data_IF_535937910061
#
_entry.id   IF_535937910061
#
_cell.length_a   1.000
_cell.length_b   1.000
_cell.length_c   1.000
_cell.angle_alpha   90.00
_cell.angle_beta   90.00
_cell.angle_gamma   90.00
#
_symmetry.space_group_name_H-M   'P 1'
#
loop_
_entity.id
_entity.type
_entity.pdbx_description
1 polymer ?
#
# COMPACT_ATOMS: atom_id res chain seq x y z
N UNK A 1 -16.60 -25.04 12.36
CA UNK A 1 -15.04 -24.65 12.63
C UNK A 1 -16.23 -24.53 14.40
N UNK A 2 -15.13 -24.80 15.57
CA UNK A 2 -15.85 -25.22 16.87
C UNK A 2 -14.70 -24.32 17.72
N UNK A 3 -15.10 -23.87 18.80
CA UNK A 3 -14.52 -23.08 19.40
C UNK A 3 -13.84 -23.86 20.65
N UNK A 4 -12.65 -23.97 20.84
CA UNK A 4 -12.27 -24.96 22.01
C UNK A 4 -11.45 -24.63 23.25
N UNK A 5 -11.90 -24.92 24.24
CA UNK A 5 -10.89 -24.33 25.47
C UNK A 5 -9.67 -24.97 25.36
N UNK A 6 -8.47 -24.88 24.78
CA UNK A 6 -7.37 -25.11 24.93
C UNK A 6 -6.09 -24.90 26.46
N UNK A 7 -6.49 -25.08 26.90
CA UNK A 7 -5.75 -24.48 28.64
C UNK A 7 -4.14 -24.93 28.03
N UNK A 8 -4.13 -25.77 27.30
CA UNK A 8 -2.53 -26.34 27.39
C UNK A 8 -2.03 -25.70 25.93
N UNK A 9 -2.74 -25.09 25.57
CA UNK A 9 -1.93 -23.76 24.21
C UNK A 9 -2.03 -24.86 22.71
N UNK A 10 -2.10 -26.20 22.87
CA UNK A 10 -1.97 -27.23 21.38
C UNK A 10 -2.11 -26.56 20.30
N UNK A 11 -1.27 -26.14 19.41
CA UNK A 11 -1.35 -25.77 18.01
C UNK A 11 -0.70 -26.98 17.01
N UNK A 12 -1.36 -26.51 16.02
CA UNK A 12 -1.12 -27.64 15.05
C UNK A 12 -2.00 -29.12 14.63
N UNK A 13 -1.49 -29.55 13.80
CA UNK A 13 -2.35 -30.70 13.01
C UNK A 13 -2.34 -32.19 14.11
N UNK A 14 -3.72 -32.52 14.30
CA UNK A 14 -3.54 -33.83 14.91
C UNK A 14 -4.47 -35.11 13.95
N UNK A 15 -4.13 -36.14 14.00
CA UNK A 15 -4.95 -36.81 12.63
C UNK A 15 -5.55 -35.91 11.45
N UNK A 16 -7.03 -35.83 11.26
CA UNK A 16 -7.93 -35.19 10.70
C UNK A 16 -8.04 -33.86 11.39
N UNK A 17 -7.57 -33.19 12.01
CA UNK A 17 -7.94 -31.87 13.05
C UNK A 17 -7.35 -31.43 13.50
N UNK A 18 -7.00 -29.75 12.96
CA UNK A 18 -6.16 -28.54 13.33
C UNK A 18 -6.52 -28.08 13.78
N UNK A 19 -5.37 -27.36 15.30
CA UNK A 19 -5.85 -26.91 16.36
C UNK A 19 -5.21 -25.35 15.92
N UNK A 20 -5.86 -24.61 16.05
CA UNK A 20 -5.70 -22.92 15.18
C UNK A 20 -5.69 -21.74 16.81
N UNK A 21 -5.35 -20.82 16.53
CA UNK A 21 -5.34 -19.61 17.56
C UNK A 21 -5.41 -18.43 16.37
N UNK A 22 -6.60 -17.72 16.99
CA UNK A 22 -6.84 -16.32 16.38
C UNK A 22 -6.95 -14.95 16.75
N UNK A 23 -6.82 -14.03 17.47
CA UNK A 23 -7.05 -13.23 17.86
C UNK A 23 -7.18 -13.52 19.29
N UNK A 24 -6.27 -14.63 20.11
CA UNK A 24 -6.59 -14.88 21.45
C UNK A 24 -7.26 -16.06 21.73
N UNK A 25 -8.32 -16.56 20.82
CA UNK A 25 -9.14 -17.76 20.96
C UNK A 25 -8.17 -18.90 20.25
N UNK A 26 -8.56 -19.65 20.31
CA UNK A 26 -8.62 -21.04 20.51
C UNK A 26 -9.49 -21.88 19.28
N UNK A 27 -9.66 -22.55 18.42
CA UNK A 27 -10.63 -23.11 17.61
C UNK A 27 -9.90 -24.30 17.20
N UNK A 28 -10.75 -25.55 16.52
CA UNK A 28 -10.41 -26.56 15.87
C UNK A 28 -11.28 -26.81 14.48
N UNK A 29 -10.64 -27.24 13.09
CA UNK A 29 -11.63 -27.49 12.18
C UNK A 29 -11.05 -28.78 11.62
N UNK A 30 -11.67 -29.38 11.10
CA UNK A 30 -11.39 -30.54 9.96
C UNK A 30 -10.48 -29.92 9.03
N UNK A 31 -9.19 -30.90 8.80
CA UNK A 31 -8.70 -31.06 7.66
C UNK A 31 -9.45 -30.88 6.25
N UNK A 32 -9.43 -29.94 5.74
CA UNK A 32 -10.23 -30.54 4.24
C UNK A 32 -9.23 -31.17 3.33
N UNK A 33 -9.94 -32.09 2.81
CA UNK A 33 -9.22 -32.67 1.97
C UNK A 33 -8.06 -32.11 0.32
N UNK A 34 -6.90 -32.47 0.09
CA UNK A 34 -6.52 -31.55 -0.70
C UNK A 34 -6.75 -31.99 -2.63
N UNK A 35 -7.90 -30.69 -2.14
CA UNK A 35 -7.92 -30.39 -3.64
C UNK A 35 -7.61 -29.34 -4.15
N UNK A 36 -6.46 -30.18 -5.66
CA UNK A 36 -5.92 -29.14 -6.40
C UNK A 36 -6.71 -28.67 -7.60
N UNK A 37 -7.59 -28.12 -7.89
CA UNK A 37 -8.09 -28.20 -9.31
C UNK A 37 -7.18 -27.11 -9.94
N UNK A 38 -6.31 -26.64 -10.06
CA UNK A 38 -5.44 -25.99 -10.79
C UNK A 38 -6.15 -25.63 -11.97
N UNK A 39 -7.50 -24.72 -11.82
CA UNK A 39 -8.30 -23.78 -13.18
C UNK A 39 -7.34 -22.90 -13.63
N UNK A 40 -7.62 -22.54 -15.16
CA UNK A 40 -6.86 -21.23 -15.45
C UNK A 40 -7.20 -19.94 -14.79
N UNK A 41 -8.34 -19.88 -14.05
CA UNK A 41 -9.28 -18.74 -13.39
C UNK A 41 -7.53 -18.69 -12.08
N UNK A 42 -7.49 -19.82 -11.51
CA UNK A 42 -6.89 -19.55 -10.11
C UNK A 42 -5.26 -19.51 -10.31
N UNK A 43 -5.33 -19.87 -11.68
CA UNK A 43 -3.64 -19.87 -12.34
C UNK A 43 -3.59 -18.50 -12.31
N UNK A 44 -4.35 -18.02 -12.92
CA UNK A 44 -4.26 -16.11 -13.41
C UNK A 44 -3.99 -15.37 -12.03
N UNK A 45 -4.86 -15.56 -10.73
CA UNK A 45 -4.97 -15.02 -9.97
C UNK A 45 -3.86 -15.57 -8.89
N UNK A 46 -3.77 -16.73 -8.65
CA UNK A 46 -2.00 -16.91 -8.24
C UNK A 46 -0.78 -16.14 -9.53
N UNK A 47 -1.08 -16.21 -10.08
CA UNK A 47 0.45 -15.72 -10.68
C UNK A 47 0.39 -13.63 -10.20
N UNK A 48 -1.07 -13.16 -10.68
CA UNK A 48 -1.23 -11.91 -10.23
C UNK A 48 -0.76 -11.65 -8.64
N UNK A 49 -1.41 -12.14 -7.92
CA UNK A 49 -0.66 -12.15 -6.34
C UNK A 49 0.60 -12.49 -5.64
N UNK A 50 1.37 -13.27 -7.20
CA UNK A 50 2.42 -13.89 -7.34
C UNK A 50 3.77 -11.99 -7.79
N UNK A 51 2.83 -11.52 -8.74
CA UNK A 51 3.17 -10.21 -9.36
C UNK A 51 3.41 -9.31 -8.14
N UNK A 52 2.23 -9.06 -7.30
CA UNK A 52 1.82 -8.12 -6.26
C UNK A 52 3.01 -8.75 -4.67
N UNK A 53 3.13 -9.45 -4.58
CA UNK A 53 4.28 -10.02 -3.54
C UNK A 53 5.53 -9.69 -3.88
N UNK A 54 5.92 -9.85 -5.15
CA UNK A 54 7.30 -9.13 -5.82
C UNK A 54 7.21 -7.55 -5.76
N UNK A 55 6.60 -6.87 -5.79
CA UNK A 55 6.52 -5.60 -5.60
C UNK A 55 6.86 -5.13 -4.23
N UNK A 56 5.79 -5.95 -3.25
CA UNK A 56 5.96 -5.67 -1.94
C UNK A 56 7.30 -5.72 -1.33
N UNK A 57 7.67 -6.98 -1.81
CA UNK A 57 9.59 -7.30 -1.20
C UNK A 57 10.19 -6.39 -1.86
N UNK A 58 10.22 -5.06 -3.12
CA UNK A 58 10.98 -3.94 -2.81
C UNK A 58 10.19 -2.43 -2.12
N UNK A 59 8.82 -2.78 -1.86
CA UNK A 59 8.81 -1.92 -0.63
C UNK A 59 9.17 -2.50 0.62
N UNK A 60 9.45 -3.11 0.95
CA UNK A 60 10.07 -3.93 1.83
C UNK A 60 11.42 -3.06 2.57
N UNK A 61 12.23 -3.26 1.42
CA UNK A 61 13.53 -1.98 1.65
C UNK A 61 13.81 -0.55 1.42
N UNK A 62 12.57 -0.16 1.58
CA UNK A 62 12.00 1.47 1.43
C UNK A 62 10.92 2.00 3.05
N UNK A 63 11.16 3.26 2.89
CA UNK A 63 11.03 3.78 4.06
C UNK A 63 9.03 3.47 3.93
N UNK A 64 8.44 3.16 2.76
CA UNK A 64 7.42 3.08 2.57
C UNK A 64 6.76 1.84 3.34
N UNK A 65 7.45 0.58 3.61
CA UNK A 65 7.08 -0.72 4.50
C UNK A 65 6.43 0.16 6.21
N UNK A 66 7.15 1.39 6.58
CA UNK A 66 6.79 2.43 7.76
C UNK A 66 5.05 2.53 7.56
N UNK A 67 5.32 3.41 6.49
CA UNK A 67 4.10 4.41 6.15
C UNK A 67 2.78 3.08 5.63
N UNK A 68 2.83 2.09 5.46
CA UNK A 68 2.28 0.80 5.12
C UNK A 68 1.46 0.54 6.05
N UNK A 69 2.79 0.35 7.56
CA UNK A 69 2.94 -0.84 8.55
C UNK A 69 1.30 0.38 9.79
N UNK A 70 1.41 1.78 9.98
CA UNK A 70 1.18 2.35 10.17
C UNK A 70 -0.15 3.14 9.76
N UNK A 71 -0.36 2.78 8.50
CA UNK A 71 -1.82 3.07 7.69
C UNK A 71 -2.49 1.56 7.84
N UNK A 72 -1.93 0.46 8.52
CA UNK A 72 -2.45 -0.54 8.29
C UNK A 72 -3.13 -0.78 10.03
N UNK A 73 -3.14 0.05 10.86
CA UNK A 73 -3.04 0.37 12.15
C UNK A 73 -5.27 0.22 12.22
N UNK A 74 -5.49 -0.37 13.02
CA UNK A 74 -7.29 -0.95 12.81
C UNK A 74 -8.19 -0.89 11.64
N UNK A 75 -7.26 -1.42 10.37
CA UNK A 75 -7.54 -1.66 9.44
C UNK A 75 -7.69 -2.49 8.80
N UNK A 76 -6.04 -3.46 9.15
CA UNK A 76 -5.80 -4.28 8.60
C UNK A 76 -4.69 -5.26 9.57
N UNK A 77 -4.51 -6.34 10.01
CA UNK A 77 -3.53 -7.07 10.56
C UNK A 77 -1.65 -6.45 10.27
N UNK A 78 -0.87 -5.98 9.06
CA UNK A 78 -0.40 -5.65 8.84
C UNK A 78 -0.55 -4.93 7.28
N UNK A 79 0.88 -3.68 7.24
CA UNK A 79 1.20 -3.28 6.11
C UNK A 79 0.98 -3.92 4.86
N UNK A 80 1.47 -5.49 4.91
CA UNK A 80 1.37 -6.30 3.95
C UNK A 80 -0.02 -6.84 3.90
N UNK A 81 -1.23 -7.11 4.42
CA UNK A 81 -2.27 -7.31 4.18
C UNK A 81 -3.00 -6.03 3.79
N UNK A 82 -2.76 -4.76 4.10
CA UNK A 82 -3.20 -3.55 3.95
C UNK A 82 -2.76 -3.36 1.99
N UNK A 83 -1.52 -3.60 2.12
CA UNK A 83 -1.14 -3.70 0.38
C UNK A 83 -1.84 -4.25 -0.48
N UNK A 84 -1.94 -5.53 -0.05
CA UNK A 84 -2.30 -6.48 -0.57
C UNK A 84 -4.09 -6.30 -0.87
N UNK A 85 -4.77 -6.28 -0.17
CA UNK A 85 -6.31 -5.58 0.39
C UNK A 85 -6.62 -4.75 -1.06
N UNK A 86 -5.60 -3.67 -0.97
CA UNK A 86 -5.70 -2.17 -1.66
C UNK A 86 -5.22 -2.48 -2.97
N UNK A 87 -4.06 -3.36 -3.23
CA UNK A 87 -3.44 -3.27 -4.84
C UNK A 87 -3.24 -4.37 -5.51
N UNK A 88 -4.18 -5.65 -5.17
CA UNK A 88 -4.47 -6.79 -6.12
C UNK A 88 -4.90 -6.13 -7.31
N UNK A 89 -5.73 -5.68 -7.36
CA UNK A 89 -6.20 -5.31 -8.59
C UNK A 89 -5.17 -4.61 -9.85
N UNK A 90 -4.44 -3.64 -9.26
CA UNK A 90 -3.34 -3.41 -10.41
C UNK A 90 -2.65 -3.79 -10.98
N UNK A 91 -2.17 -5.14 -10.68
CA UNK A 91 -1.48 -5.98 -10.79
C UNK A 91 -1.95 -7.01 -12.25
N UNK A 92 -1.43 -7.35 -12.95
CA UNK A 92 -1.91 -8.51 -14.08
C UNK A 92 -1.00 -9.86 -14.22
N UNK A 93 -1.41 -10.95 -14.38
CA UNK A 93 -0.86 -11.88 -14.47
C UNK A 93 0.30 -12.20 -15.44
N UNK A 94 0.51 -10.87 -16.21
CA UNK A 94 1.71 -11.16 -17.00
C UNK A 94 3.04 -10.86 -16.44
N UNK A 95 3.14 -10.41 -14.81
CA UNK A 95 4.03 -9.80 -14.31
C UNK A 95 3.98 -8.24 -14.49
N UNK A 96 2.94 -7.83 -15.06
CA UNK A 96 3.25 -6.28 -15.20
C UNK A 96 2.29 -5.47 -14.13
N UNK A 97 2.64 -4.34 -14.02
CA UNK A 97 1.50 -3.28 -13.27
C UNK A 97 0.37 -3.12 -14.45
N UNK A 98 -0.70 -3.48 -14.37
CA UNK A 98 -2.19 -3.24 -15.43
C UNK A 98 -2.26 -2.04 -15.44
N UNK A 99 -2.52 -0.89 -14.18
CA UNK A 99 -2.99 0.30 -14.06
C UNK A 99 -2.15 0.76 -12.90
N UNK A 100 -1.52 1.76 -12.81
CA UNK A 100 -0.05 2.70 -11.94
C UNK A 100 -1.39 3.72 -11.06
N UNK A 101 -2.47 3.44 -11.85
CA UNK A 101 -3.63 5.04 -10.94
C UNK A 101 -4.33 4.03 -9.65
N UNK A 102 -4.47 2.95 -9.84
CA UNK A 102 -5.22 2.07 -8.73
C UNK A 102 -4.01 1.75 -7.79
N UNK A 103 -2.50 1.94 -7.62
CA UNK A 103 -1.57 1.69 -6.30
C UNK A 103 -2.15 3.03 -5.45
N UNK A 104 -1.88 2.11 -4.44
CA UNK A 104 -2.35 2.86 -3.06
C UNK A 104 -1.14 2.42 -2.09
N UNK A 105 -0.13 3.49 -1.57
CA UNK A 105 0.77 3.84 -1.01
C UNK A 105 0.49 4.08 0.89
N UNK A 106 -0.73 4.46 0.88
CA UNK A 106 -0.90 4.77 2.22
C UNK A 106 -2.77 4.37 2.29
N UNK A 107 -3.18 4.98 3.52
CA UNK A 107 -4.85 4.88 3.81
C UNK A 107 -4.49 5.69 5.26
N UNK A 108 -5.93 6.13 4.97
CA UNK A 108 -5.90 6.63 6.45
C UNK A 108 -7.52 7.88 6.41
N UNK A 109 -7.85 8.39 7.44
CA UNK A 109 -8.78 9.29 7.69
C UNK A 109 -8.41 10.60 7.18
N UNK A 110 -7.11 11.18 6.95
CA UNK A 110 -6.42 12.77 6.17
C UNK A 110 -7.50 12.54 5.39
N UNK A 111 -7.89 14.12 4.99
CA UNK A 111 -8.25 14.74 3.64
C UNK A 111 -7.70 14.37 2.66
N UNK A 112 -7.71 14.22 1.21
CA UNK A 112 -7.24 13.63 0.60
C UNK A 112 -6.82 15.52 0.21
N UNK A 113 -5.72 15.41 -1.46
CA UNK A 113 -5.62 16.25 -1.94
C UNK A 113 -6.93 16.22 -3.24
N UNK A 114 -7.52 17.79 -3.07
CA UNK A 114 -8.52 18.15 -4.01
C UNK A 114 -7.56 18.59 -5.29
N UNK A 115 -8.26 18.60 -6.31
CA UNK A 115 -7.83 19.07 -7.68
C UNK A 115 -6.28 19.13 -8.11
N UNK A 116 -5.91 18.15 -7.37
CA UNK A 116 -4.17 17.82 -7.34
C UNK A 116 -4.23 17.87 -8.95
N UNK A 117 -2.91 18.61 -9.44
CA UNK A 117 -2.65 18.58 -10.83
C UNK A 117 -1.31 18.66 -10.62
N UNK A 118 0.41 18.22 -11.43
CA UNK A 118 1.47 18.26 -11.15
C UNK A 118 1.83 18.52 -12.76
N UNK A 119 2.75 19.49 -13.09
CA UNK A 119 3.07 19.94 -14.14
C UNK A 119 5.10 19.79 -13.98
N UNK A 120 5.70 19.61 -14.73
CA UNK A 120 6.76 19.59 -15.04
C UNK A 120 7.18 20.08 -16.02
N UNK A 121 8.44 21.35 -15.77
CA UNK A 121 8.93 21.84 -16.72
C UNK A 121 10.35 21.36 -17.59
N UNK A 122 10.55 22.19 -18.73
CA UNK A 122 11.96 21.49 -19.83
C UNK A 122 12.99 21.40 -18.32
N UNK A 123 13.60 22.06 -17.50
CA UNK A 123 14.76 21.92 -16.54
C UNK A 123 14.49 20.52 -15.59
N UNK A 124 13.17 20.16 -15.68
CA UNK A 124 12.93 18.54 -14.53
C UNK A 124 12.61 18.86 -13.18
N UNK A 125 12.01 20.52 -13.12
CA UNK A 125 11.10 20.73 -11.78
C UNK A 125 9.38 20.39 -11.86
N UNK A 126 9.23 19.69 -11.28
CA UNK A 126 7.96 19.23 -10.95
C UNK A 126 7.06 20.72 -10.12
N UNK A 127 6.01 21.00 -10.53
CA UNK A 127 4.86 22.18 -9.47
C UNK A 127 3.91 20.83 -9.28
N UNK A 128 3.66 20.59 -7.84
CA UNK A 128 2.57 20.14 -7.83
C UNK A 128 1.29 21.06 -7.21
N UNK A 129 0.30 21.18 -7.40
CA UNK A 129 -0.97 22.22 -6.89
C UNK A 129 -1.88 21.35 -6.40
N UNK A 130 -2.82 21.96 -5.43
CA UNK A 130 -4.26 21.04 -5.03
C UNK A 130 -4.33 22.20 -3.83
N UNK A 131 -5.67 21.67 -3.41
CA UNK A 131 -6.93 22.40 -2.86
C UNK A 131 -7.30 22.02 -1.71
N UNK A 132 -7.19 22.61 -0.61
CA UNK A 132 -7.58 22.40 0.87
C UNK A 132 -9.41 22.41 0.56
N UNK A 133 -9.88 21.86 1.88
CA UNK A 133 -10.94 22.11 2.17
C UNK A 133 -10.76 22.14 3.73
N UNK A 134 -10.79 23.59 4.14
CA UNK A 134 -10.24 24.05 5.49
C UNK A 134 -11.97 23.62 6.54
N UNK A 135 -12.83 23.47 6.01
CA UNK A 135 -14.02 23.43 7.09
C UNK A 135 -13.89 21.70 7.31
N UNK A 136 -13.16 20.97 6.87
CA UNK A 136 -13.19 19.30 6.93
C UNK A 136 -12.80 19.06 7.98
N UNK A 137 -13.47 18.41 8.74
CA UNK A 137 -13.30 17.70 9.94
C UNK A 137 -11.80 17.07 10.06
N UNK A 138 -11.30 16.13 8.79
CA UNK A 138 -9.94 15.66 8.51
C UNK A 138 -8.89 16.18 7.85
N UNK A 139 -9.11 17.84 8.23
CA UNK A 139 -8.43 18.64 7.65
C UNK A 139 -7.24 19.16 8.84
N UNK A 140 -6.17 19.12 8.57
CA UNK A 140 -4.97 19.73 9.23
C UNK A 140 -4.26 20.45 8.35
N UNK A 141 -3.85 21.78 8.82
CA UNK A 141 -2.91 22.91 7.93
C UNK A 141 -1.40 22.20 7.90
N UNK A 142 -1.08 21.75 9.20
CA UNK A 142 0.71 21.38 9.69
C UNK A 142 0.42 19.90 9.02
N UNK A 143 -0.36 19.24 8.63
CA UNK A 143 0.05 18.09 7.88
C UNK A 143 1.26 18.09 6.74
N UNK A 144 2.24 16.97 6.69
CA UNK A 144 3.10 17.25 5.86
C UNK A 144 2.84 16.34 4.61
N UNK A 145 3.63 17.31 3.38
CA UNK A 145 3.51 16.20 1.98
C UNK A 145 4.62 15.33 1.41
N UNK A 146 3.97 14.37 1.82
CA UNK A 146 4.63 12.60 0.99
C UNK A 146 4.44 12.55 -0.34
N UNK A 147 5.64 12.44 -1.17
CA UNK A 147 5.60 12.25 -2.57
C UNK A 147 5.86 10.61 -2.94
N UNK A 148 5.16 10.13 -3.50
CA UNK A 148 6.05 9.04 -3.93
C UNK A 148 6.45 8.88 -5.52
N UNK A 149 7.36 8.60 -5.77
CA UNK A 149 8.01 8.15 -7.34
C UNK A 149 8.15 6.76 -7.70
N UNK A 150 7.27 6.61 -9.00
CA UNK A 150 7.36 5.10 -9.95
C UNK A 150 7.47 6.00 -11.44
N UNK A 151 9.21 5.41 -11.47
CA UNK A 151 9.28 5.51 -12.71
C UNK A 151 8.79 4.26 -13.92
N UNK A 152 8.16 4.39 -14.66
CA UNK A 152 7.52 3.56 -15.82
C UNK A 152 8.25 2.60 -16.10
N UNK A 153 9.89 2.58 -16.49
CA UNK A 153 10.84 1.79 -16.88
C UNK A 153 11.61 1.16 -15.43
N UNK A 154 11.38 1.44 -14.36
CA UNK A 154 11.59 1.04 -12.95
C UNK A 154 10.35 0.78 -12.64
N UNK A 155 9.34 0.27 -12.68
CA UNK A 155 7.68 -0.02 -12.26
C UNK A 155 7.83 -0.75 -10.95
N UNK A 156 8.86 -1.35 -10.62
CA UNK A 156 8.70 -1.96 -9.15
C UNK A 156 9.65 -1.84 -8.15
N UNK A 157 10.33 0.01 -8.67
CA UNK A 157 11.02 0.71 -7.49
C UNK A 157 10.32 1.73 -6.93
N UNK A 158 9.06 1.73 -6.87
CA UNK A 158 8.64 2.95 -5.73
C UNK A 158 9.64 3.85 -4.61
N UNK A 159 10.04 5.02 -5.00
CA UNK A 159 10.59 5.51 -4.27
C UNK A 159 9.78 6.72 -3.06
N UNK A 160 10.45 6.97 -2.18
CA UNK A 160 10.02 8.25 -1.30
C UNK A 160 10.81 9.81 -1.62
N UNK A 161 10.22 10.28 -1.98
CA UNK A 161 10.56 11.52 -1.87
C UNK A 161 11.07 12.34 -0.54
N UNK A 162 12.52 11.90 -0.46
CA UNK A 162 13.81 12.67 0.86
C UNK A 162 13.48 14.43 0.79
N UNK A 163 13.37 14.83 1.91
CA UNK A 163 13.59 16.33 2.17
C UNK A 163 12.73 17.27 1.40
N UNK A 164 11.64 16.68 1.15
CA UNK A 164 10.45 17.86 0.61
C UNK A 164 9.59 18.20 2.25
N UNK A 165 10.09 19.23 2.68
CA UNK A 165 9.30 19.71 3.73
C UNK A 165 8.48 20.51 3.24
N UNK A 166 7.10 19.95 2.96
CA UNK A 166 5.62 21.25 2.69
C UNK A 166 4.61 20.46 3.38
N UNK A 167 3.95 21.76 3.79
CA UNK A 167 3.14 21.62 5.07
C UNK A 167 1.32 21.73 3.58
N UNK A 168 0.79 21.06 4.28
CA UNK A 168 -0.87 21.19 3.49
C UNK A 168 -1.17 22.37 2.87
N UNK A 169 -1.06 23.41 4.31
CA UNK A 169 -1.61 24.91 4.03
C UNK A 169 -0.93 25.56 2.63
N UNK A 170 0.03 25.26 2.18
CA UNK A 170 1.01 25.73 0.73
C UNK A 170 0.43 25.39 -0.35
N UNK A 171 -0.15 25.20 -0.43
CA UNK A 171 -1.19 24.41 -1.79
C UNK A 171 -0.40 24.09 -3.12
N UNK A 172 0.99 24.72 -2.34
CA UNK A 172 1.81 24.13 -3.72
C UNK A 172 2.88 23.19 -2.92
N UNK A 173 3.42 22.85 -4.24
CA UNK A 173 4.98 21.73 -4.13
C UNK A 173 5.76 22.35 -5.30
N UNK A 174 6.90 22.67 -5.08
CA UNK A 174 8.17 22.53 -6.08
C UNK A 174 9.53 21.76 -5.77
N UNK A 175 9.88 20.43 -6.82
CA UNK A 175 10.21 20.03 -6.24
C UNK A 175 11.52 19.64 -7.78
N UNK A 176 13.12 19.17 -7.66
CA UNK A 176 13.98 19.18 -8.62
C UNK A 176 13.18 17.08 -8.94
N UNK A 177 13.35 16.67 -9.93
CA UNK A 177 12.90 15.24 -10.23
C UNK A 177 13.68 15.02 -11.99
N UNK A 178 14.55 14.16 -11.41
CA UNK A 178 15.26 13.73 -13.00
C UNK A 178 14.18 12.74 -13.48
N UNK A 179 14.23 12.72 -14.95
CA UNK A 179 13.38 11.77 -15.87
C UNK A 179 14.21 11.97 -17.25
N UNK A 180 14.42 10.64 -17.34
CA UNK A 180 15.40 9.72 -18.34
C UNK A 180 14.38 9.95 -19.87
N UNK A 181 14.74 10.25 -20.94
CA UNK A 181 14.15 10.10 -21.91
C UNK A 181 12.63 9.65 -22.21
N UNK A 182 11.46 9.90 -22.52
CA UNK A 182 10.56 8.99 -22.88
C UNK A 182 10.14 8.29 -21.83
N UNK A 183 10.66 8.53 -20.21
CA UNK A 183 9.78 7.84 -18.83
C UNK A 183 8.69 8.29 -18.45
N UNK A 184 7.92 8.12 -18.27
CA UNK A 184 6.90 8.31 -17.32
C UNK A 184 6.98 8.03 -16.35
N UNK A 185 6.80 9.42 -15.58
CA UNK A 185 6.83 9.13 -14.09
C UNK A 185 5.58 9.29 -13.54
N UNK A 186 5.00 8.31 -12.65
CA UNK A 186 3.64 8.13 -11.57
C UNK A 186 4.08 9.12 -10.16
N UNK A 187 3.56 9.91 -9.80
CA UNK A 187 3.69 10.28 -8.46
C UNK A 187 2.60 10.04 -7.86
N UNK A 188 2.44 9.15 -6.66
CA UNK A 188 1.36 9.45 -5.36
C UNK A 188 1.72 10.62 -4.62
N UNK A 189 0.69 11.32 -4.00
CA UNK A 189 0.89 12.19 -2.77
C UNK A 189 -0.27 11.51 -2.34
N UNK A 190 0.47 12.20 -0.63
CA UNK A 190 -0.86 11.73 0.36
C UNK A 190 0.27 12.63 1.78
N UNK A 191 -1.15 13.16 2.79
CA UNK A 191 -0.56 13.77 3.98
C UNK A 191 -0.56 13.05 4.68
N UNK A 192 0.26 13.43 5.24
CA UNK A 192 0.97 12.65 6.82
C UNK A 192 1.16 14.14 8.12
N UNK A 193 0.45 13.65 9.16
CA UNK A 193 0.43 14.16 10.37
C UNK A 193 1.48 14.38 11.42
N UNK A 194 2.12 15.83 11.65
CA UNK A 194 3.37 15.98 12.02
C UNK A 194 3.77 14.91 13.03
N UNK A 195 3.41 14.46 14.03
CA UNK A 195 3.77 13.40 14.83
C UNK A 195 4.25 12.01 14.37
N UNK A 196 3.53 11.76 12.61
CA UNK A 196 3.61 10.66 12.21
C UNK A 196 3.00 9.69 12.53
N UNK A 197 1.99 10.00 13.22
CA UNK A 197 1.19 8.45 13.66
C UNK A 197 -0.42 8.70 12.76
N UNK A 198 -0.23 9.37 12.09
CA UNK A 198 -1.51 9.53 11.31
C UNK A 198 -1.68 9.59 9.65
#
# INVERSE_FOLDING_TARGET
MALVRNEFGIRGRVGNVVFCKLNGKSYMRSLPDRIDPNTPKQQEVRSRFRVAVRFYKKIKETPLKGILDLSADKICSSGYALFMKKNLKAFRANGKIGDFSQLHFSAGKRQQAYNLQGRMDDQGMVTLDWENDEEAYNFEAADRLNVIVLPSNRSFSPKLLEGLEVLRAAEKATFPLERGKGVKIHLYCFFESPDGKR
#
